data_IF_123840411153
#
_entry.id   IF_123840411153
#
_cell.length_a   1.000
_cell.length_b   1.000
_cell.length_c   1.000
_cell.angle_alpha   90.00
_cell.angle_beta   90.00
_cell.angle_gamma   90.00
#
_symmetry.space_group_name_H-M   'P 1'
#
loop_
_entity.id
_entity.type
_entity.pdbx_description
1 polymer ?
#
# COMPACT_ATOMS: atom_id res chain seq x y z
N UNK A 1 3.61 -26.58 -11.51
CA UNK A 1 5.06 -25.95 -10.90
C UNK A 1 5.52 -25.24 -10.29
N UNK A 2 5.85 -26.01 -9.37
CA UNK A 2 6.66 -25.56 -7.92
C UNK A 2 7.35 -24.39 -8.03
N UNK A 3 8.53 -24.47 -9.53
CA UNK A 3 9.94 -24.32 -9.47
C UNK A 3 10.48 -23.01 -9.43
N UNK A 4 9.38 -22.20 -9.81
CA UNK A 4 9.71 -20.78 -10.25
C UNK A 4 9.47 -19.73 -8.86
N UNK A 5 9.67 -20.32 -7.55
CA UNK A 5 9.67 -19.27 -6.44
C UNK A 5 11.26 -19.46 -5.75
N UNK A 6 12.06 -19.00 -6.88
CA UNK A 6 13.10 -19.04 -6.09
C UNK A 6 13.59 -17.73 -6.10
N UNK A 7 14.51 -17.14 -4.93
CA UNK A 7 15.38 -16.28 -4.68
C UNK A 7 16.27 -16.74 -4.09
N UNK A 8 17.75 -16.60 -4.45
CA UNK A 8 19.04 -17.46 -4.27
C UNK A 8 18.87 -16.78 -2.58
N UNK A 9 18.66 -16.02 -1.71
CA UNK A 9 18.40 -15.84 -0.23
C UNK A 9 17.41 -16.50 0.24
N UNK A 10 16.06 -17.03 0.11
CA UNK A 10 15.13 -18.02 0.75
C UNK A 10 15.84 -19.54 0.89
N UNK A 11 16.17 -20.06 2.64
CA UNK A 11 16.14 -21.16 2.48
C UNK A 11 14.70 -21.87 2.74
N UNK A 12 14.54 -22.70 1.27
CA UNK A 12 13.67 -23.90 0.94
C UNK A 12 13.94 -24.92 2.04
N UNK A 13 13.20 -25.40 3.34
CA UNK A 13 12.79 -26.36 3.61
C UNK A 13 11.60 -27.11 3.32
N UNK A 14 11.82 -28.35 2.72
CA UNK A 14 10.91 -29.36 2.62
C UNK A 14 10.73 -30.33 3.82
N UNK A 15 10.09 -30.37 4.91
CA UNK A 15 9.48 -31.30 6.04
C UNK A 15 8.07 -31.89 5.82
N UNK A 16 8.22 -33.45 5.71
CA UNK A 16 7.12 -33.89 5.47
C UNK A 16 6.28 -33.90 4.09
N UNK A 17 6.79 -33.36 2.93
CA UNK A 17 6.23 -32.57 1.82
C UNK A 17 5.36 -31.55 2.13
N UNK A 18 5.51 -31.04 3.30
CA UNK A 18 5.50 -29.06 3.39
C UNK A 18 6.22 -28.14 2.84
N UNK A 19 6.13 -27.57 2.04
CA UNK A 19 7.29 -26.15 2.15
C UNK A 19 7.23 -25.07 3.33
N UNK A 20 8.38 -24.53 3.32
CA UNK A 20 8.74 -23.95 5.02
C UNK A 20 9.59 -22.38 4.08
N UNK A 21 9.05 -21.74 4.50
CA UNK A 21 9.56 -20.12 4.29
C UNK A 21 9.88 -19.35 5.52
N UNK A 22 11.21 -18.73 5.35
CA UNK A 22 11.34 -17.88 6.80
C UNK A 22 11.19 -16.26 6.16
N UNK A 23 11.02 -15.73 7.12
CA UNK A 23 11.07 -13.92 6.84
C UNK A 23 11.02 -13.30 7.65
N UNK A 24 11.62 -12.44 7.83
CA UNK A 24 11.15 -11.64 9.07
C UNK A 24 9.94 -10.57 9.25
N UNK A 25 9.33 -10.65 8.34
CA UNK A 25 7.80 -9.60 7.58
C UNK A 25 7.23 -10.00 6.87
N UNK A 26 5.91 -11.13 7.38
CA UNK A 26 4.85 -11.60 6.69
C UNK A 26 4.09 -10.59 7.04
N UNK A 27 3.37 -10.03 5.48
CA UNK A 27 2.39 -9.15 4.97
C UNK A 27 1.23 -10.01 4.49
N UNK A 28 0.42 -10.05 4.95
CA UNK A 28 -1.06 -10.85 4.20
C UNK A 28 -1.61 -9.69 3.86
N UNK A 29 -2.13 -10.18 2.21
CA UNK A 29 -2.86 -9.20 1.52
C UNK A 29 -1.76 -8.32 0.70
N UNK A 30 -1.92 -8.29 -0.51
CA UNK A 30 -1.36 -7.51 -1.95
C UNK A 30 -1.83 -6.09 -2.19
N UNK A 31 -3.30 -5.76 -1.62
CA UNK A 31 -3.89 -4.63 -1.53
C UNK A 31 -2.79 -3.39 -1.47
N UNK A 32 -3.41 -2.40 -1.43
CA UNK A 32 -2.87 -1.08 -1.25
C UNK A 32 -1.97 -0.31 -0.10
N UNK A 33 -2.81 -0.67 1.42
CA UNK A 33 -2.06 -0.96 2.30
C UNK A 33 -0.78 -2.19 2.68
N UNK A 34 -1.01 -3.10 2.36
CA UNK A 34 0.33 -3.93 1.79
C UNK A 34 1.54 -3.76 0.96
N UNK A 35 0.87 -3.26 -0.17
CA UNK A 35 2.40 -2.34 -0.71
C UNK A 35 3.06 -1.84 -0.17
N UNK A 36 2.01 -0.64 0.36
CA UNK A 36 3.14 0.79 1.09
C UNK A 36 3.66 0.42 2.27
N UNK A 37 3.64 -1.01 3.23
CA UNK A 37 4.12 -1.35 4.59
C UNK A 37 4.79 -1.98 3.59
N UNK A 38 5.29 -3.35 2.47
CA UNK A 38 6.61 -3.24 2.43
C UNK A 38 7.45 -2.57 1.70
N UNK A 39 6.48 -1.35 1.13
CA UNK A 39 7.94 0.15 0.46
C UNK A 39 8.09 1.11 1.87
N UNK A 40 7.82 0.88 2.99
CA UNK A 40 7.87 1.50 4.06
C UNK A 40 9.31 0.70 4.91
N UNK A 41 8.65 -0.55 5.03
CA UNK A 41 10.07 -1.19 5.69
C UNK A 41 10.62 -1.42 4.62
N UNK A 42 11.18 -1.42 3.70
CA UNK A 42 12.79 -1.37 2.89
C UNK A 42 12.92 -0.16 2.88
N UNK A 43 12.42 1.15 3.12
CA UNK A 43 12.81 2.19 3.14
C UNK A 43 13.70 2.64 4.76
N UNK A 44 13.11 1.77 5.74
CA UNK A 44 13.29 2.01 7.34
C UNK A 44 14.47 0.81 8.22
N UNK A 45 15.02 -0.88 6.90
CA UNK A 45 15.09 -1.35 7.57
C UNK A 45 15.86 -2.55 6.25
N UNK A 46 16.73 -3.37 6.40
CA UNK A 46 17.33 -4.32 5.53
C UNK A 46 16.38 -5.84 5.67
N UNK A 47 14.94 -5.76 6.55
CA UNK A 47 14.36 -7.09 6.74
C UNK A 47 13.71 -7.68 5.76
N UNK A 48 13.69 -8.73 5.53
CA UNK A 48 13.30 -9.80 4.22
C UNK A 48 11.35 -9.96 4.61
N UNK A 49 10.90 -9.82 3.62
CA UNK A 49 9.57 -9.95 3.14
C UNK A 49 8.81 -10.47 2.57
N UNK A 50 7.86 -11.11 2.89
CA UNK A 50 6.76 -11.93 1.98
C UNK A 50 5.45 -11.37 2.17
N UNK A 51 5.33 -11.29 0.97
CA UNK A 51 3.95 -10.81 1.02
C UNK A 51 3.02 -12.16 0.18
N UNK A 52 2.05 -12.36 1.30
CA UNK A 52 0.85 -13.82 0.80
C UNK A 52 -0.50 -13.05 0.50
N UNK A 53 -0.09 -13.25 -1.01
CA UNK A 53 -1.84 -12.64 -1.65
C UNK A 53 -2.66 -13.66 -2.67
N UNK A 54 -3.49 -13.06 -2.21
CA UNK A 54 -4.86 -14.78 -2.61
C UNK A 54 -4.57 -14.45 -3.92
N UNK A 55 -5.02 -13.54 -4.31
CA UNK A 55 -5.40 -13.44 -5.78
C UNK A 55 -4.15 -12.82 -6.77
N UNK A 56 -3.56 -11.86 -7.25
CA UNK A 56 -2.42 -11.60 -8.21
C UNK A 56 -2.13 -9.83 -7.73
N UNK A 57 -0.93 -9.64 -6.91
CA UNK A 57 -0.72 -7.92 -6.92
C UNK A 57 -1.12 -7.18 -7.49
N UNK A 58 -1.04 -7.00 -8.67
CA UNK A 58 -1.32 -6.34 -9.61
C UNK A 58 -3.09 -5.55 -9.81
N UNK A 59 -3.59 -6.56 -9.27
CA UNK A 59 -5.46 -6.97 -9.40
C UNK A 59 -5.76 -6.95 -8.07
N UNK A 60 -5.00 -7.04 -6.90
CA UNK A 60 -5.85 -6.87 -5.30
C UNK A 60 -6.16 -5.67 -4.90
N UNK A 61 -7.23 -5.79 -4.34
CA UNK A 61 -7.84 -4.27 -3.31
C UNK A 61 -8.62 -3.46 -4.20
N UNK A 62 -9.58 -2.27 -3.83
CA UNK A 62 -10.51 -1.41 -4.57
C UNK A 62 -10.07 -1.13 -4.81
N UNK A 63 -8.59 -0.44 -4.96
CA UNK A 63 -7.86 0.29 -6.34
C UNK A 63 -7.45 -0.47 -7.60
N UNK A 64 -7.83 -1.62 -7.57
CA UNK A 64 -7.59 -2.56 -8.59
C UNK A 64 -8.44 -1.73 -10.11
N UNK A 65 -9.36 -1.13 -9.18
CA UNK A 65 -10.43 -1.12 -10.48
C UNK A 65 -9.98 0.12 -10.96
N UNK A 66 -9.11 0.88 -10.95
CA UNK A 66 -9.03 2.39 -10.77
C UNK A 66 -9.61 3.85 -10.32
N UNK A 67 -9.28 4.53 -10.34
CA UNK A 67 -9.73 5.73 -9.40
C UNK A 67 -9.58 6.81 -9.90
N UNK A 68 -10.17 7.98 -10.20
CA UNK A 68 -9.99 9.01 -10.71
C UNK A 68 -9.84 10.18 -9.79
N UNK A 69 -9.82 10.20 -8.71
CA UNK A 69 -9.51 10.88 -7.53
C UNK A 69 -8.39 10.65 -6.52
N UNK A 70 -7.82 11.21 -5.64
CA UNK A 70 -7.48 11.05 -4.22
C UNK A 70 -8.74 11.80 -3.26
N UNK A 71 -9.06 10.92 -2.29
CA UNK A 71 -10.18 11.87 -1.96
C UNK A 71 -9.53 12.30 -0.26
N UNK A 72 -8.26 11.61 0.18
CA UNK A 72 -7.39 12.11 1.34
C UNK A 72 -6.16 12.93 1.13
N UNK A 73 -6.58 14.14 0.81
CA UNK A 73 -5.47 15.24 0.89
C UNK A 73 -5.75 15.95 1.19
N UNK A 74 -4.75 16.86 2.08
CA UNK A 74 -4.95 18.35 2.51
C UNK A 74 -4.06 19.68 1.77
N UNK A 75 -5.11 19.97 0.93
CA UNK A 75 -5.44 21.52 0.07
C UNK A 75 -4.93 22.60 0.63
N UNK A 76 -4.35 23.28 -0.26
CA UNK A 76 -3.88 24.89 0.36
C UNK A 76 -4.69 25.10 1.19
N UNK A 77 -4.11 26.48 2.19
CA UNK A 77 -4.94 27.13 3.46
C UNK A 77 -6.30 25.59 4.20
N UNK A 78 -5.93 24.51 3.89
CA UNK A 78 -5.72 23.66 4.94
C UNK A 78 -5.15 22.96 6.22
N UNK A 79 -5.56 22.02 7.03
CA UNK A 79 -5.04 21.30 8.10
C UNK A 79 -5.33 20.06 8.41
N UNK A 80 -4.39 19.30 8.89
CA UNK A 80 -4.56 17.85 9.11
C UNK A 80 -5.75 17.78 10.03
N UNK A 81 -6.12 18.22 10.90
CA UNK A 81 -7.57 18.51 11.56
C UNK A 81 -8.80 18.28 10.87
N UNK A 82 -8.34 19.51 9.84
CA UNK A 82 -9.80 20.30 9.09
C UNK A 82 -10.14 18.43 8.46
N UNK A 83 -9.24 17.96 8.03
CA UNK A 83 -9.75 16.38 7.60
C UNK A 83 -10.41 15.15 8.80
N UNK A 84 -9.40 15.59 10.00
CA UNK A 84 -10.35 14.34 10.96
C UNK A 84 -12.02 15.09 11.23
N UNK A 85 -12.04 16.50 11.46
CA UNK A 85 -12.97 17.04 11.62
C UNK A 85 -14.39 16.50 10.59
N UNK A 86 -13.52 16.22 9.37
CA UNK A 86 -14.75 15.91 8.06
C UNK A 86 -15.10 14.34 7.88
N UNK A 87 -13.68 13.57 8.91
CA UNK A 87 -14.19 11.85 8.59
C UNK A 87 -14.85 11.78 10.13
N UNK A 88 -14.72 12.66 11.15
CA UNK A 88 -16.03 12.25 12.69
C UNK A 88 -17.61 12.54 12.10
N UNK A 89 -17.82 13.51 11.26
CA UNK A 89 -18.67 14.04 10.91
C UNK A 89 -19.20 13.05 9.84
N UNK A 90 -18.54 12.10 8.89
CA UNK A 90 -18.66 11.40 7.89
C UNK A 90 -19.27 10.28 8.43
N UNK A 91 -18.75 9.70 9.74
CA UNK A 91 -18.98 8.51 10.22
C UNK A 91 -19.74 8.70 12.05
N UNK A 92 -20.55 9.51 11.74
CA UNK A 92 -21.55 10.05 13.16
C UNK A 92 -20.52 9.69 14.12
N UNK A 93 -19.66 10.48 14.31
CA UNK A 93 -18.13 10.19 15.74
C UNK A 93 -17.94 9.21 16.11
N UNK A 94 -17.96 8.24 15.23
CA UNK A 94 -17.63 7.06 15.38
C UNK A 94 -16.04 6.46 14.72
N UNK A 95 -15.21 7.57 15.38
CA UNK A 95 -13.88 7.31 14.60
C UNK A 95 -12.46 7.30 16.20
N UNK A 96 -11.50 6.79 15.58
CA UNK A 96 -10.43 6.93 16.00
C UNK A 96 -9.94 8.45 15.48
N UNK A 97 -9.52 9.43 16.58
CA UNK A 97 -8.82 10.96 15.95
C UNK A 97 -7.66 10.51 16.30
N UNK A 98 -7.13 10.12 16.97
CA UNK A 98 -5.75 9.80 17.51
C UNK A 98 -4.75 9.71 16.11
N UNK A 99 -5.82 7.96 15.76
CA UNK A 99 -5.22 7.54 14.06
C UNK A 99 -5.16 7.94 12.91
N UNK A 100 -6.97 9.25 12.78
CA UNK A 100 -7.06 10.16 11.79
C UNK A 100 -6.04 11.12 11.51
N UNK A 101 -5.61 11.08 12.74
CA UNK A 101 -4.83 12.95 12.89
C UNK A 101 -3.25 12.65 12.36
N UNK A 102 -2.86 10.85 13.00
CA UNK A 102 -1.58 10.53 12.80
C UNK A 102 -1.17 10.47 11.19
N UNK A 103 -2.53 9.75 10.41
CA UNK A 103 -2.42 9.35 8.77
C UNK A 103 -2.80 10.81 7.92
N UNK A 104 -3.78 11.74 8.70
CA UNK A 104 -3.82 12.62 7.98
C UNK A 104 -2.32 13.60 7.92
N UNK A 105 -2.10 13.88 8.90
CA UNK A 105 -0.38 14.68 8.64
C UNK A 105 0.39 13.82 7.80
N UNK A 106 0.63 12.46 7.50
CA UNK A 106 1.22 12.17 5.89
C UNK A 106 0.52 11.89 4.58
N UNK A 107 -0.97 12.42 4.55
CA UNK A 107 -1.41 12.35 3.63
C UNK A 107 -0.94 12.59 2.24
N UNK A 108 0.04 14.07 2.08
CA UNK A 108 0.62 15.12 1.01
C UNK A 108 2.02 13.92 0.77
N UNK A 109 2.87 13.69 1.91
CA UNK A 109 4.04 13.20 1.76
C UNK A 109 3.65 11.52 1.25
N UNK A 110 2.87 10.78 1.26
CA UNK A 110 2.25 9.84 0.59
C UNK A 110 2.00 9.88 -1.06
N UNK A 111 0.87 11.24 -1.09
CA UNK A 111 0.84 11.20 -2.55
C UNK A 111 1.65 11.64 -3.43
N UNK A 112 2.69 12.53 -3.14
CA UNK A 112 4.21 13.00 -3.36
C UNK A 112 4.52 11.67 -4.20
N UNK A 113 4.74 10.19 -3.12
CA UNK A 113 5.51 9.35 -3.02
C UNK A 113 5.00 8.72 -4.27
N UNK A 114 3.44 8.53 -4.18
CA UNK A 114 2.84 7.72 -5.40
C UNK A 114 3.27 8.81 -6.90
N UNK A 115 3.81 9.84 -7.13
CA UNK A 115 3.36 10.15 -8.20
C UNK A 115 5.08 10.33 -8.65
N UNK A 116 5.64 10.11 -7.32
CA UNK A 116 7.11 9.98 -8.03
C UNK A 116 7.42 8.29 -8.22
N UNK A 117 6.68 7.45 -7.96
CA UNK A 117 6.25 6.16 -8.52
C UNK A 117 5.60 5.87 -9.76
N UNK A 118 5.01 7.09 -10.36
CA UNK A 118 4.33 6.91 -11.80
C UNK A 118 2.76 7.08 -11.53
N UNK A 119 2.18 7.91 -10.71
CA UNK A 119 0.81 8.23 -10.63
C UNK A 119 0.86 9.22 -11.43
N UNK A 120 0.11 9.56 -12.56
CA UNK A 120 -0.64 10.83 -13.39
C UNK A 120 -1.43 11.90 -12.17
N UNK A 121 -0.91 12.69 -11.52
CA UNK A 121 -1.84 13.62 -11.02
C UNK A 121 -1.86 14.76 -11.35
N UNK A 122 -3.27 15.34 -12.11
CA UNK A 122 -3.96 16.44 -12.80
C UNK A 122 -3.19 17.92 -12.05
N UNK A 123 -2.71 18.86 -12.88
CA UNK A 123 -1.91 19.92 -12.51
C UNK A 123 -2.25 21.39 -13.43
N UNK A 124 -2.49 22.04 -13.09
CA UNK A 124 -3.09 23.20 -13.24
C UNK A 124 -1.73 24.15 -13.92
N UNK A 125 -2.19 25.26 -14.77
CA UNK A 125 -0.97 26.14 -15.34
C UNK A 125 0.31 26.22 -14.51
N UNK A 126 -0.24 26.65 -13.58
CA UNK A 126 0.54 26.88 -12.02
C UNK A 126 1.42 26.17 -11.54
N UNK A 127 1.38 24.44 -12.10
CA UNK A 127 2.05 22.99 -11.35
C UNK A 127 1.53 23.04 -10.41
N UNK A 128 0.25 23.34 -9.98
CA UNK A 128 -0.62 22.65 -8.39
C UNK A 128 -1.35 21.89 -8.86
N UNK A 129 -1.73 20.69 -7.80
CA UNK A 129 -2.54 20.06 -8.09
C UNK A 129 -3.85 20.19 -8.10
N UNK A 130 -4.37 19.56 -9.48
CA UNK A 130 -6.30 20.47 -9.66
C UNK A 130 -6.99 19.74 -8.79
N UNK A 131 -7.21 20.29 -7.77
CA UNK A 131 -8.38 20.11 -6.31
C UNK A 131 -9.62 20.08 -6.96
N UNK A 132 -10.41 19.06 -6.23
CA UNK A 132 -12.16 18.75 -6.45
C UNK A 132 -12.25 19.25 -4.98
N UNK A 133 -13.07 20.38 -4.62
CA UNK A 133 -13.25 20.33 -3.40
C UNK A 133 -12.59 20.60 -2.36
N UNK A 134 -12.54 20.35 -1.56
CA UNK A 134 -11.82 20.38 0.19
C UNK A 134 -10.78 19.79 0.70
N UNK A 135 -10.31 18.28 -0.46
CA UNK A 135 -9.85 17.49 -0.03
C UNK A 135 -9.86 16.11 -0.75
N UNK A 136 -9.74 16.76 -2.39
CA UNK A 136 -9.96 15.69 -3.47
C UNK A 136 -8.71 16.34 -4.36
N UNK A 137 -8.01 15.45 -5.04
CA UNK A 137 -6.68 16.12 -5.90
C UNK A 137 -7.71 15.02 -7.25
N UNK A 138 -7.52 15.34 -8.57
CA UNK A 138 -7.76 14.89 -9.81
C UNK A 138 -6.64 13.84 -10.07
N UNK A 139 -6.48 12.65 -10.69
CA UNK A 139 -5.92 11.99 -10.75
C UNK A 139 -6.19 10.70 -12.22
N UNK A 140 -4.86 10.35 -12.94
CA UNK A 140 -5.60 9.23 -13.69
C UNK A 140 -4.53 7.97 -13.05
N UNK A 141 -5.72 7.85 -12.30
CA UNK A 141 -5.56 6.54 -11.51
C UNK A 141 -5.67 5.04 -12.27
N UNK A 142 -5.75 4.71 -13.40
CA UNK A 142 -6.10 3.54 -14.02
C UNK A 142 -5.12 2.57 -13.63
N UNK A 143 -3.60 3.04 -13.16
CA UNK A 143 -2.66 2.17 -13.38
C UNK A 143 -1.97 2.05 -11.86
N UNK A 144 -2.80 3.02 -10.93
CA UNK A 144 -2.33 2.90 -9.28
C UNK A 144 -1.95 1.21 -8.90
N UNK A 145 -2.91 0.34 -9.46
CA UNK A 145 -2.37 -0.61 -8.46
C UNK A 145 -1.15 -1.80 -9.30
N UNK A 146 -1.04 -1.87 -10.51
CA UNK A 146 0.08 -1.83 -11.21
C UNK A 146 1.58 -1.24 -10.82
N UNK A 147 1.21 0.21 -10.67
CA UNK A 147 2.38 0.73 -10.17
C UNK A 147 2.93 0.85 -8.52
N UNK A 148 1.83 0.17 -8.03
CA UNK A 148 2.21 -0.14 -6.68
C UNK A 148 2.96 -1.86 -6.66
N UNK A 149 2.55 -2.27 -7.51
CA UNK A 149 2.91 -3.63 -7.46
C UNK A 149 4.19 -4.08 -8.40
N UNK A 150 4.28 -3.32 -8.87
CA UNK A 150 5.98 -2.91 -10.29
C UNK A 150 7.20 -2.41 -9.10
N UNK A 151 6.64 -1.44 -8.61
CA UNK A 151 7.54 -0.72 -7.12
C UNK A 151 7.68 -1.91 -5.81
N UNK A 152 6.91 -2.89 -5.61
CA UNK A 152 7.39 -3.62 -4.76
C UNK A 152 8.25 -5.17 -5.15
N UNK A 153 7.76 -4.96 -6.47
CA UNK A 153 8.41 -6.68 -7.04
C UNK A 153 10.22 -6.20 -7.58
N UNK A 154 10.27 -4.62 -7.49
CA UNK A 154 11.17 -4.28 -8.26
C UNK A 154 12.24 -4.27 -6.36
N UNK A 155 11.60 -4.37 -5.04
CA UNK A 155 12.12 -4.34 -4.17
C UNK A 155 13.24 -5.52 -3.74
N UNK A 156 14.34 -5.48 -3.45
CA UNK A 156 15.02 -6.45 -2.89
C UNK A 156 14.74 -6.94 -1.54
N UNK A 157 15.17 -8.15 -1.02
CA UNK A 157 14.59 -8.59 0.10
C UNK A 157 12.88 -8.71 0.23
N UNK A 158 12.63 -8.78 -1.05
CA UNK A 158 11.19 -8.55 -0.63
C UNK A 158 10.51 -10.22 -2.33
N UNK A 159 9.61 -11.11 -1.43
CA UNK A 159 9.07 -11.74 -2.08
C UNK A 159 7.51 -11.49 -2.25
N UNK A 160 6.82 -11.91 -3.48
CA UNK A 160 5.12 -11.72 -3.76
C UNK A 160 4.61 -13.09 -4.03
N UNK A 161 4.13 -13.87 -3.38
CA UNK A 161 3.52 -15.20 -3.41
C UNK A 161 2.32 -14.67 -3.63
N UNK A 162 1.50 -14.78 -5.13
CA UNK A 162 0.26 -14.93 -5.55
C UNK A 162 -0.61 -15.87 -5.60
N UNK A 163 -1.96 -16.06 -5.29
CA UNK A 163 -2.84 -17.14 -5.43
C UNK A 163 -1.90 -17.87 -3.91
N UNK A 164 -2.09 -17.43 -3.21
CA UNK A 164 -1.55 -18.14 -1.49
C UNK A 164 -2.94 -17.48 -0.50
N UNK A 165 -3.58 -18.33 -0.23
CA UNK A 165 -4.40 -18.02 0.62
C UNK A 165 -3.96 -18.59 1.70
N UNK A 166 -3.97 -17.25 2.98
CA UNK A 166 -3.57 -17.58 4.51
C UNK A 166 -5.03 -17.92 5.13
N UNK A 167 -4.59 -19.35 5.94
CA UNK A 167 -6.07 -19.87 6.72
C UNK A 167 -5.77 -19.82 7.94
N UNK A 168 -4.61 -19.78 8.62
CA UNK A 168 -4.43 -19.49 9.76
C UNK A 168 -3.10 -19.00 10.10
N UNK A 169 -2.68 -18.46 11.55
CA UNK A 169 -1.34 -17.85 12.08
C UNK A 169 -1.26 -18.75 13.57
N UNK A 170 -0.05 -19.13 13.68
CA UNK A 170 -0.05 -19.38 15.15
C UNK A 170 1.24 -18.71 15.84
N UNK A 171 0.74 -17.93 16.95
CA UNK A 171 1.78 -17.31 18.05
C UNK A 171 2.64 -18.38 18.50
N UNK A 172 3.76 -18.00 18.69
CA UNK A 172 4.50 -18.71 19.52
C UNK A 172 5.04 -17.48 20.89
N UNK A 173 5.08 -17.91 21.69
CA UNK A 173 6.24 -16.84 22.86
C UNK A 173 7.12 -17.23 22.85
#
# INVERSE_FOLDING_TARGET
>A
PVDKFYNEKGKFMQINGLNRLTTDVLIIGGGTAGCYAALTIREKSDASIIIAEKANIKRSGCLAAGVNAINAYIVEGRKPEDYVEYAKKDADDIVREDLLLTMSERLNEVTAKMEKLGLVILKDENGRYVARGNRNIKINGENIKPILADAVNSLENVIVINRLNITDYIVKD
#
